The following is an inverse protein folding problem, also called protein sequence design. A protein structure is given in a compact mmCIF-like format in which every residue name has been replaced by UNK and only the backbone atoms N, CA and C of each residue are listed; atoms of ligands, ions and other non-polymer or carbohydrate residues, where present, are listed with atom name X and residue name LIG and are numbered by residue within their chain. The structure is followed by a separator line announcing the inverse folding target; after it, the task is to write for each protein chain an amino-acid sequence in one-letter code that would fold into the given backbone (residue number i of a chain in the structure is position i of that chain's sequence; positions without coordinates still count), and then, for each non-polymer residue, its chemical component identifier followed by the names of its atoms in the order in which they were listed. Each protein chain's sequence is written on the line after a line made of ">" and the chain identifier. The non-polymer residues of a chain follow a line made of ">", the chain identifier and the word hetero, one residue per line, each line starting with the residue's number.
data_IF_007996139000
#
_entry.id   IF_007996139000
#
_cell.length_a   1.000
_cell.length_b   1.000
_cell.length_c   1.000
_cell.angle_alpha   90.00
_cell.angle_beta   90.00
_cell.angle_gamma   90.00
#
_symmetry.space_group_name_H-M   'P 1'
#
loop_
_entity.id
_entity.type
_entity.pdbx_description
1 polymer ?
#
# COMPACT_ATOMS: atom_id res chain seq x y z
N UNK A 1 -5.34 -27.14 12.53
CA UNK A 1 -5.23 -26.03 12.38
C UNK A 1 -5.86 -25.09 13.34
N UNK A 2 -5.01 -24.38 13.73
CA UNK A 2 -5.65 -23.33 14.33
C UNK A 2 -6.07 -21.89 13.13
N UNK A 3 -7.46 -21.95 13.50
CA UNK A 3 -7.75 -20.59 12.38
C UNK A 3 -7.06 -19.34 12.62
N UNK A 4 -6.29 -18.69 11.35
CA UNK A 4 -5.69 -18.23 11.16
C UNK A 4 -6.67 -16.38 11.52
N UNK A 5 -6.64 -15.96 12.42
CA UNK A 5 -7.46 -14.42 12.85
C UNK A 5 -6.31 -13.26 12.58
N UNK A 6 -7.10 -12.34 12.13
CA UNK A 6 -6.49 -10.96 12.30
C UNK A 6 -6.18 -10.47 13.67
N UNK A 7 -4.80 -9.97 13.71
CA UNK A 7 -5.02 -9.12 15.20
C UNK A 7 -6.43 -9.08 15.95
N UNK A 8 -6.10 -8.41 16.89
CA UNK A 8 -7.62 -8.25 17.63
C UNK A 8 -7.86 -6.33 17.51
N UNK A 9 -6.47 -5.74 17.09
CA UNK A 9 -6.33 -4.02 17.05
C UNK A 9 -6.95 -3.82 15.92
N UNK A 10 -6.75 -4.81 14.28
CA UNK A 10 -7.23 -4.65 13.10
C UNK A 10 -8.77 -5.13 12.86
N UNK A 11 -9.09 -6.03 13.88
CA UNK A 11 -10.34 -6.40 13.85
C UNK A 11 -11.69 -5.95 14.22
N UNK A 12 -11.01 -4.90 15.88
CA UNK A 12 -11.47 -3.77 15.87
C UNK A 12 -11.93 -3.10 15.14
N UNK A 13 -10.89 -2.24 14.62
CA UNK A 13 -11.09 -1.25 13.49
C UNK A 13 -12.20 -1.64 12.63
N UNK A 14 -12.03 -2.77 11.87
CA UNK A 14 -13.44 -3.20 10.55
C UNK A 14 -14.54 -3.07 11.58
N UNK A 15 -14.58 -3.45 12.66
CA UNK A 15 -16.22 -3.58 13.75
C UNK A 15 -16.47 -2.31 14.13
N UNK A 16 -15.26 -1.67 14.03
CA UNK A 16 -16.50 0.17 15.02
C UNK A 16 -15.99 0.75 13.64
N UNK A 17 -15.40 0.94 12.78
CA UNK A 17 -15.19 2.25 11.91
C UNK A 17 -15.94 1.25 10.51
N UNK A 18 -16.86 2.51 9.47
CA UNK A 18 -17.81 1.94 8.59
C UNK A 18 -17.06 2.87 7.40
N UNK A 19 -17.08 4.37 7.88
CA UNK A 19 -16.40 5.55 6.74
C UNK A 19 -15.15 4.95 6.15
N UNK A 20 -14.52 5.27 5.12
CA UNK A 20 -13.53 5.24 4.53
C UNK A 20 -12.37 5.95 5.22
N UNK A 21 -12.48 7.42 5.75
CA UNK A 21 -10.91 8.32 5.90
C UNK A 21 -10.86 8.01 7.63
N UNK A 22 -11.76 7.33 8.10
CA UNK A 22 -11.83 7.14 9.59
C UNK A 22 -10.71 5.80 9.73
N UNK A 23 -11.46 4.70 9.02
CA UNK A 23 -10.59 3.36 8.81
C UNK A 23 -9.18 3.29 8.07
N UNK A 24 -9.50 4.54 7.48
CA UNK A 24 -7.70 4.80 6.90
C UNK A 24 -7.19 5.16 7.76
N UNK A 25 -7.58 6.28 8.84
CA UNK A 25 -6.22 6.83 9.18
C UNK A 25 -6.30 5.86 10.92
N UNK A 26 -6.88 5.54 11.27
CA UNK A 26 -6.97 3.84 12.42
C UNK A 26 -6.45 2.97 12.10
N UNK A 27 -6.60 2.49 10.75
CA UNK A 27 -5.64 1.44 10.06
C UNK A 27 -4.10 1.19 10.26
N UNK A 28 -3.72 2.41 9.08
CA UNK A 28 -2.23 3.00 8.70
C UNK A 28 -1.28 2.45 10.20
N UNK A 29 -1.61 3.49 11.14
CA UNK A 29 -0.84 3.42 12.32
C UNK A 29 -0.85 1.99 13.49
N UNK A 30 -1.88 1.15 13.04
CA UNK A 30 -2.01 -0.45 13.66
C UNK A 30 -1.25 -1.27 12.66
N UNK A 31 -1.94 -1.46 11.62
CA UNK A 31 -1.28 -2.33 10.36
C UNK A 31 0.20 -2.28 10.58
N UNK A 32 1.07 -0.65 11.07
CA UNK A 32 2.22 -0.55 10.56
C UNK A 32 2.90 -1.28 11.83
N UNK A 33 2.43 -0.99 12.98
CA UNK A 33 2.51 -1.87 14.39
C UNK A 33 2.84 -3.27 14.09
N UNK A 34 1.57 -3.75 13.96
CA UNK A 34 1.30 -5.23 13.38
C UNK A 34 2.54 -5.74 12.65
N UNK A 35 2.74 -5.39 11.59
CA UNK A 35 4.12 -5.70 10.48
C UNK A 35 5.20 -5.19 11.30
N UNK A 36 5.37 -4.48 12.05
CA UNK A 36 6.43 -4.17 12.37
C UNK A 36 7.14 -2.78 11.46
N UNK A 37 6.88 -2.73 10.48
CA UNK A 37 7.22 -1.21 9.61
C UNK A 37 7.62 -0.03 10.04
N UNK A 38 8.10 0.73 9.30
CA UNK A 38 9.15 1.83 9.86
C UNK A 38 7.83 3.18 8.96
N UNK A 39 7.24 2.71 7.86
CA UNK A 39 6.23 3.65 7.34
C UNK A 39 4.92 2.79 6.27
N UNK A 40 3.75 2.89 6.68
CA UNK A 40 2.85 2.54 5.78
C UNK A 40 1.86 3.67 5.72
N UNK A 41 1.96 3.51 3.72
CA UNK A 41 1.27 4.14 3.20
C UNK A 41 -0.07 3.84 2.14
N UNK A 42 -0.56 4.67 1.96
CA UNK A 42 -2.17 4.65 0.82
C UNK A 42 -1.99 5.34 -0.22
N UNK A 43 -1.87 5.19 -1.38
CA UNK A 43 -2.00 5.82 -2.52
C UNK A 43 -3.29 5.29 -3.12
N UNK A 44 -4.18 6.50 -3.76
CA UNK A 44 -5.84 5.76 -4.08
C UNK A 44 -5.89 6.78 -5.23
N UNK A 45 -6.72 6.30 -6.31
CA UNK A 45 -6.79 6.81 -7.55
C UNK A 45 -7.99 6.48 -8.57
N UNK A 46 -8.49 6.66 -9.35
CA UNK A 46 -9.49 6.84 -10.17
C UNK A 46 -9.06 5.89 -11.71
N UNK A 47 -9.07 4.25 -11.96
CA UNK A 47 -8.50 3.89 -12.83
C UNK A 47 -9.32 4.47 -14.18
N UNK A 48 -10.14 5.47 -14.61
CA UNK A 48 -10.90 5.75 -16.01
C UNK A 48 -10.24 7.10 -15.67
N UNK A 49 -9.56 7.82 -14.92
CA UNK A 49 -9.34 9.34 -15.01
C UNK A 49 -7.81 9.76 -14.94
N UNK A 50 -7.19 8.29 -14.47
CA UNK A 50 -5.59 8.42 -14.19
C UNK A 50 -5.17 9.16 -12.97
N UNK A 51 -6.04 9.47 -12.01
CA UNK A 51 -5.69 10.84 -11.40
C UNK A 51 -5.81 9.88 -9.52
N UNK A 52 -4.74 10.52 -8.88
CA UNK A 52 -4.52 9.56 -7.72
C UNK A 52 -3.64 10.67 -7.14
N UNK A 53 -3.63 9.82 -5.78
CA UNK A 53 -2.37 10.91 -4.61
C UNK A 53 -1.70 9.51 -3.65
N UNK A 54 -0.90 9.77 -2.87
CA UNK A 54 -0.43 8.91 -1.52
C UNK A 54 -1.79 9.99 -0.64
N UNK A 55 -2.73 9.31 -0.44
CA UNK A 55 -3.83 10.10 0.48
C UNK A 55 -4.05 9.92 1.68
N UNK A 56 -2.77 9.27 2.48
CA UNK A 56 -2.19 8.56 3.80
C UNK A 56 -0.84 7.93 4.56
N UNK A 57 -0.01 8.87 5.19
CA UNK A 57 0.86 8.16 5.75
C UNK A 57 1.50 7.97 6.66
N UNK A 58 1.42 6.90 7.81
CA UNK A 58 1.88 7.03 9.03
C UNK A 58 3.30 6.51 8.65
N UNK A 59 4.17 6.98 9.95
CA UNK A 59 5.55 6.69 10.46
C UNK A 59 5.48 6.22 11.42
N UNK A 60 6.89 5.75 11.74
CA UNK A 60 6.78 4.85 13.44
C UNK A 60 8.31 6.59 13.86
N UNK A 61 8.42 7.10 12.90
CA UNK A 61 9.34 9.04 13.75
C UNK A 61 9.35 9.23 12.53
N UNK A 62 9.72 10.90 12.73
CA UNK A 62 10.05 11.56 12.10
C UNK A 62 11.27 11.40 10.80
N UNK A 63 11.70 10.45 11.33
CA UNK A 63 13.15 10.44 10.29
C UNK A 63 12.94 9.46 9.23
N UNK A 64 11.73 9.07 9.03
CA UNK A 64 11.51 8.60 7.75
C UNK A 64 10.34 9.32 7.15
N UNK A 65 10.92 10.03 5.84
CA UNK A 65 10.01 10.98 4.89
C UNK A 65 8.48 10.87 4.83
N UNK A 66 8.06 11.92 4.99
CA UNK A 66 6.33 11.68 4.44
C UNK A 66 6.32 11.94 2.98
N UNK A 67 5.33 10.89 2.89
CA UNK A 67 5.22 10.70 1.02
C UNK A 67 3.53 11.46 0.94
N UNK A 68 2.97 11.82 1.54
CA UNK A 68 1.66 12.33 1.59
C UNK A 68 1.57 13.64 0.69
N UNK A 69 1.17 13.53 -0.74
CA UNK A 69 0.11 14.59 -1.50
C UNK A 69 -0.65 15.42 -1.19
N UNK A 70 -0.50 16.57 -1.35
CA UNK A 70 -1.34 17.69 -1.07
C UNK A 70 -2.88 17.66 -1.81
N UNK A 71 -2.81 17.44 -3.04
CA UNK A 71 -3.45 17.14 -4.07
C UNK A 71 -3.67 16.26 -4.72
N UNK A 72 -5.11 15.79 -5.43
CA UNK A 72 -5.15 14.95 -6.42
C UNK A 72 -4.21 15.11 -7.64
N UNK A 73 -3.46 14.12 -8.43
CA UNK A 73 -2.82 14.71 -9.33
C UNK A 73 -2.66 13.55 -10.80
N UNK A 74 -2.43 13.71 -11.75
CA UNK A 74 -2.62 12.84 -12.94
C UNK A 74 -1.44 12.32 -12.67
N UNK A 75 -1.33 10.67 -12.85
CA UNK A 75 -0.10 9.99 -12.91
C UNK A 75 0.24 10.35 -14.46
N UNK A 76 1.70 10.54 -14.46
CA UNK A 76 2.54 10.13 -15.49
C UNK A 76 2.55 8.94 -16.02
N UNK A 77 2.26 9.61 -17.33
CA UNK A 77 1.94 8.37 -18.64
C UNK A 77 3.41 7.57 -18.80
N UNK A 78 4.88 7.76 -18.42
CA UNK A 78 5.93 7.18 -18.15
C UNK A 78 6.38 6.38 -17.02
N UNK A 79 4.85 6.56 -15.62
CA UNK A 79 5.03 5.73 -14.74
C UNK A 79 5.48 4.15 -14.89
N UNK A 80 4.43 3.58 -15.45
CA UNK A 80 4.44 2.11 -15.80
C UNK A 80 5.78 2.12 -15.98
N UNK A 81 6.30 2.57 -17.19
CA UNK A 81 7.81 1.78 -17.63
C UNK A 81 8.59 2.72 -17.16
N UNK A 82 8.86 3.24 -15.73
CA UNK A 82 9.65 3.41 -14.36
C UNK A 82 9.65 2.51 -13.88
N UNK A 83 8.34 2.35 -13.24
CA UNK A 83 7.90 1.45 -11.66
C UNK A 83 7.43 -0.05 -12.20
N UNK A 84 7.85 -0.87 -12.04
CA UNK A 84 7.99 -2.11 -12.84
C UNK A 84 6.49 -2.74 -11.30
N UNK A 85 6.58 -2.51 -10.69
CA UNK A 85 5.78 -2.78 -9.21
C UNK A 85 4.23 -1.45 -9.68
N UNK A 86 4.14 -0.53 -10.38
CA UNK A 86 2.92 -0.13 -10.40
C UNK A 86 2.43 -0.63 -11.85
N UNK A 87 3.12 -1.23 -12.81
CA UNK A 87 2.68 -1.72 -13.74
C UNK A 87 2.70 -2.87 -13.33
N UNK A 88 2.97 -3.85 -12.92
CA UNK A 88 2.16 -4.99 -12.65
C UNK A 88 1.30 -4.42 -11.42
N UNK A 89 0.24 -3.42 -10.63
CA UNK A 89 -0.81 -3.20 -9.76
C UNK A 89 -1.55 -2.74 -11.02
N UNK A 90 -1.13 -2.23 -12.03
CA UNK A 90 -1.81 -2.13 -13.14
C UNK A 90 -2.63 -2.94 -14.15
N UNK A 91 -1.89 -4.11 -14.44
CA UNK A 91 -2.26 -5.36 -14.63
C UNK A 91 -2.99 -6.19 -13.95
N UNK A 92 -3.45 -5.60 -12.72
CA UNK A 92 -4.04 -6.85 -11.48
C UNK A 92 -3.56 -7.61 -10.95
N UNK A 93 -1.70 -8.14 -11.32
CA UNK A 93 -1.27 -9.19 -10.57
C UNK A 93 -1.42 -9.12 -9.34
N UNK A 94 -1.35 -10.46 -8.47
CA UNK A 94 -1.03 -10.64 -7.38
C UNK A 94 -0.51 -9.38 -6.60
N UNK A 95 -0.51 -9.15 -4.97
CA UNK A 95 0.18 -8.12 -4.23
C UNK A 95 1.74 -8.79 -4.31
N UNK A 96 2.81 -8.25 -4.22
CA UNK A 96 3.91 -8.10 -4.70
C UNK A 96 5.15 -7.84 -3.34
N UNK A 97 5.61 -8.89 -2.36
CA UNK A 97 6.53 -8.66 -1.06
C UNK A 97 7.82 -8.57 -1.93
N UNK A 98 8.80 -7.30 -1.49
CA UNK A 98 9.58 -7.37 -1.98
C UNK A 98 10.80 -7.22 -0.75
N UNK A 99 11.33 -8.39 -0.35
CA UNK A 99 12.65 -8.56 1.00
C UNK A 99 13.54 -7.60 1.14
N UNK A 100 14.84 -7.20 -0.49
CA UNK A 100 15.16 -6.45 -0.58
C UNK A 100 15.45 -5.88 -1.67
N UNK A 101 14.80 -4.50 -1.84
CA UNK A 101 15.01 -3.90 -3.09
C UNK A 101 16.65 -3.30 -4.17
N UNK A 102 17.52 -3.89 -3.25
CA UNK A 102 19.01 -3.51 -3.24
C UNK A 102 19.29 -4.80 -4.24
N UNK A 103 18.47 -6.39 -4.13
CA UNK A 103 18.94 -7.43 -4.34
C UNK A 103 17.87 -8.62 -5.46
N UNK A 104 16.74 -7.77 -5.66
CA UNK A 104 15.39 -7.80 -6.11
C UNK A 104 15.43 -7.60 -7.78
N UNK A 105 15.01 -9.19 -8.32
CA UNK A 105 14.85 -9.13 -9.61
C UNK A 105 14.55 -7.37 -10.43
N UNK A 106 15.13 -6.95 -11.38
CA UNK A 106 15.31 -5.86 -11.85
C UNK A 106 13.60 -5.78 -12.73
N UNK A 107 13.50 -6.79 -13.39
CA UNK A 107 11.80 -6.95 -13.96
C UNK A 107 10.82 -6.80 -12.86
N UNK A 108 10.86 -6.91 -11.73
CA UNK A 108 9.98 -6.90 -10.70
C UNK A 108 9.94 -5.47 -9.73
N UNK A 109 11.48 -5.28 -9.76
CA UNK A 109 11.76 -3.60 -8.85
C UNK A 109 12.73 -3.01 -9.50
N UNK A 110 12.37 -1.39 -9.84
CA UNK A 110 13.56 -0.38 -9.88
C UNK A 110 13.84 -0.05 -9.49
N UNK A 111 15.22 -0.35 -9.08
CA UNK A 111 16.21 0.28 -7.50
C UNK A 111 16.34 1.06 -7.41
N UNK A 112 16.59 2.22 -8.53
CA UNK A 112 16.98 3.01 -8.86
C UNK A 112 15.73 4.50 -8.63
N UNK A 113 14.85 4.26 -9.36
CA UNK A 113 13.19 4.49 -8.91
C UNK A 113 12.97 4.16 -7.70
N UNK A 114 12.86 3.42 -6.88
CA UNK A 114 12.69 3.09 -5.01
C UNK A 114 13.60 4.22 -4.41
N UNK A 115 14.83 4.02 -5.19
CA UNK A 115 16.00 4.97 -3.79
C UNK A 115 15.42 6.49 -4.01
N UNK A 116 15.27 7.00 -5.30
CA UNK A 116 14.95 8.48 -5.43
C UNK A 116 13.56 9.00 -5.32
N UNK A 117 12.37 7.94 -5.36
CA UNK A 117 11.30 8.38 -4.92
C UNK A 117 11.21 8.03 -3.27
N UNK A 118 10.94 7.20 -2.90
CA UNK A 118 10.65 6.39 -1.25
C UNK A 118 11.86 6.43 -0.56
N UNK A 119 13.37 5.85 -1.00
CA UNK A 119 14.63 5.18 0.06
C UNK A 119 13.92 4.31 0.50
N UNK A 120 12.73 3.09 0.55
CA UNK A 120 13.04 2.17 1.52
C UNK A 120 13.62 0.94 0.96
N UNK A 121 14.13 0.09 1.87
CA UNK A 121 14.80 -0.95 1.64
C UNK A 121 14.07 -2.12 1.41
N UNK A 122 12.73 -2.34 2.17
CA UNK A 122 11.82 -3.49 1.65
C UNK A 122 10.38 -2.91 1.73
N UNK A 123 9.85 -3.74 1.37
CA UNK A 123 7.99 -3.19 0.92
C UNK A 123 6.96 -4.18 0.51
N UNK A 124 5.99 -4.11 1.24
CA UNK A 124 5.00 -4.72 0.60
C UNK A 124 4.27 -3.94 -0.22
N UNK A 125 3.72 -4.17 -1.44
CA UNK A 125 3.08 -3.39 -2.44
C UNK A 125 1.98 -4.16 -2.86
N UNK A 126 1.45 -3.90 -1.70
CA UNK A 126 -0.40 -4.29 -2.25
C UNK A 126 -1.66 -3.93 -2.90
N UNK A 127 -1.89 -4.74 -3.80
CA UNK A 127 -2.96 -3.91 -4.74
C UNK A 127 -4.17 -4.10 -4.46
N UNK A 128 -4.67 -3.14 -4.09
CA UNK A 128 -6.70 -2.71 -3.83
C UNK A 128 -7.53 -2.55 -5.69
N UNK A 129 -7.44 -4.10 -5.98
CA UNK A 129 -8.13 -4.37 -7.14
C UNK A 129 -9.35 -4.58 -7.13
N UNK A 130 -10.89 -4.07 -7.76
CA UNK A 130 -11.66 -4.56 -8.15
C UNK A 130 -12.48 -4.73 -9.22
N UNK A 131 -13.14 -5.60 -9.99
CA UNK A 131 -13.74 -5.34 -11.74
C UNK A 131 -12.82 -5.57 -12.19
N UNK A 132 -11.64 -6.10 -11.86
CA UNK A 132 -10.05 -5.64 -12.97
C UNK A 132 -9.86 -4.28 -13.05
N UNK A 133 -10.21 -3.81 -12.12
CA UNK A 133 -9.10 -2.16 -12.33
C UNK A 133 -8.00 -1.95 -10.71
N UNK A 134 -7.33 -1.35 -10.80
CA UNK A 134 -6.89 -1.01 -9.54
C UNK A 134 -7.34 0.46 -9.44
N UNK A 135 -7.37 0.38 -8.05
CA UNK A 135 -8.49 1.59 -6.90
C UNK A 135 -7.32 2.00 -5.85
N UNK A 136 -5.70 1.37 -6.18
CA UNK A 136 -4.73 1.78 -5.33
C UNK A 136 -3.87 0.63 -4.42
N UNK A 137 -2.72 1.39 -4.10
CA UNK A 137 -1.97 0.97 -3.76
C UNK A 137 -1.86 0.66 -1.79
N UNK A 138 -1.50 0.18 -0.80
CA UNK A 138 -1.28 -0.17 0.19
C UNK A 138 0.03 -0.64 0.44
N UNK A 139 1.42 -0.02 1.10
CA UNK A 139 2.87 0.13 0.96
C UNK A 139 3.08 -0.03 2.27
N UNK A 140 3.20 -1.13 3.30
CA UNK A 140 4.27 -1.01 4.24
C UNK A 140 5.25 -1.09 3.82
N UNK A 141 6.51 -0.77 4.54
CA UNK A 141 7.71 0.03 4.63
C UNK A 141 8.67 -0.24 5.46
N UNK A 142 9.95 -0.92 5.12
CA UNK A 142 10.87 -0.95 6.12
C UNK A 142 12.24 -0.34 5.06
N UNK A 143 13.11 0.80 6.29
CA UNK A 143 14.32 1.26 5.63
C UNK A 143 15.49 0.76 6.52
N UNK A 144 16.61 0.57 5.59
CA UNK A 144 18.29 -0.21 6.14
C UNK A 144 18.27 -0.97 6.07
N UNK A 145 17.11 -1.77 5.96
CA UNK A 145 17.52 -3.22 6.14
C UNK A 145 16.67 -4.27 5.37
N UNK A 146 17.07 -5.20 4.54
CA UNK A 146 16.07 -6.31 3.92
C UNK A 146 14.74 -7.00 5.23
N UNK A 147 13.70 -7.12 4.87
CA UNK A 147 12.84 -7.81 5.70
C UNK A 147 12.15 -9.04 5.07
N UNK A 148 12.69 -10.25 6.01
CA UNK A 148 11.63 -11.66 5.40
C UNK A 148 10.43 -11.35 5.64
N UNK A 149 9.14 -11.19 4.51
CA UNK A 149 7.68 -11.47 4.97
C UNK A 149 7.51 -12.70 5.25
N UNK A 150 6.71 -12.35 6.09
CA UNK A 150 6.41 -14.13 7.01
C UNK A 150 5.03 -14.66 6.23
N UNK A 151 4.55 -15.98 6.20
CA UNK A 151 3.11 -16.31 6.33
C UNK A 151 2.02 -15.66 6.85
N UNK A 152 2.48 -15.24 8.85
CA UNK A 152 1.66 -14.02 9.10
C UNK A 152 1.67 -12.75 8.34
N UNK A 153 2.62 -12.00 8.02
CA UNK A 153 2.46 -10.53 7.28
C UNK A 153 1.67 -10.79 5.90
N UNK A 154 1.99 -11.98 5.28
CA UNK A 154 1.25 -12.22 3.92
C UNK A 154 -0.40 -12.86 3.91
N UNK A 155 -0.26 -13.30 5.28
CA UNK A 155 -2.05 -13.30 5.72
C UNK A 155 -2.78 -12.23 6.31
N UNK A 156 -1.93 -11.21 6.85
CA UNK A 156 -2.55 -10.12 7.62
C UNK A 156 -2.97 -9.16 6.08
N UNK A 157 -2.20 -8.78 5.55
CA UNK A 157 -2.06 -8.33 3.98
C UNK A 157 -3.55 -8.73 3.06
N UNK A 158 -3.33 -9.93 2.51
CA UNK A 158 -4.26 -10.81 1.93
C UNK A 158 -6.03 -10.47 2.71
N UNK A 159 -6.03 -10.02 4.38
CA UNK A 159 -7.20 -10.16 4.68
C UNK A 159 -7.28 -8.62 4.63
N UNK A 160 -6.46 -7.71 5.03
CA UNK A 160 -6.84 -6.19 5.04
C UNK A 160 -7.13 -5.78 3.82
N UNK A 161 -6.32 -6.08 2.34
CA UNK A 161 -6.88 -5.75 1.00
C UNK A 161 -8.38 -5.87 0.67
N UNK A 162 -8.99 -7.38 1.26
CA UNK A 162 -9.97 -7.72 1.25
C UNK A 162 -10.66 -6.48 2.06
N UNK A 163 -10.74 -6.24 3.04
CA UNK A 163 -11.62 -5.30 3.86
C UNK A 163 -11.29 -4.00 3.12
N UNK A 164 -10.34 -3.36 2.46
CA UNK A 164 -9.90 -1.72 2.60
C UNK A 164 -10.49 -1.45 0.72
N UNK A 165 -10.30 -2.53 -0.14
CA UNK A 165 -10.76 -2.27 -1.43
C UNK A 165 -11.88 -1.40 -1.89
N UNK A 166 -12.89 -2.14 -1.30
CA UNK A 166 -14.27 -1.38 -1.27
C UNK A 166 -14.44 -0.21 -0.49
N UNK A 167 -13.50 -0.25 0.35
CA UNK A 167 -13.55 1.49 0.90
C UNK A 167 -13.05 2.05 -0.34
N UNK A 168 -11.80 1.59 -0.46
CA UNK A 168 -11.02 2.88 -1.44
C UNK A 168 -11.79 3.13 -2.83
N UNK A 169 -12.77 2.55 -3.07
CA UNK A 169 -13.34 2.07 -4.43
C UNK A 169 -14.46 3.71 -3.96
N UNK A 170 -14.88 3.86 -2.99
CA UNK A 170 -16.04 4.46 -2.26
C UNK A 170 -15.57 5.85 -1.98
N UNK A 171 -14.41 5.39 -1.66
CA UNK A 171 -13.38 7.02 -1.46
C UNK A 171 -12.80 8.22 -2.51
N UNK A 172 -12.65 7.37 -3.37
CA UNK A 172 -12.30 7.50 -4.68
C UNK A 172 -13.28 7.61 -5.46
N UNK A 173 -14.70 7.29 -5.74
CA UNK A 173 -15.91 7.50 -5.80
C UNK A 173 -16.49 9.10 -5.79
N UNK A 174 -16.21 9.07 -4.06
CA UNK A 174 -16.56 10.18 -3.25
C UNK A 174 -16.07 11.82 -3.42
N UNK A 175 -14.54 11.53 -3.69
CA UNK A 175 -13.91 12.37 -4.31
C UNK A 175 -14.07 13.06 -5.74
N UNK A 176 -14.93 12.99 -6.77
CA UNK A 176 -15.09 13.28 -7.39
C UNK A 176 -14.16 13.76 -8.63
N UNK A 177 -13.26 12.86 -9.21
CA UNK A 177 -12.16 13.01 -9.87
C UNK A 177 -11.90 12.15 -10.55
#
# INVERSE_FOLDING_TARGET
>A
MADQALPAVLEEIFATESKPNAVFSALLPALGQVLQCHRCFLYLRNPQTKIGKIAYCWRQSDEYPDVTDSDWKEEPEFLPNEDPLFAAALRTEPSIFVEDVETANPEVVNRDFEAKNFGHRALIHAHLCQDGLLWGILQPCVFGQPRVWTDFDRFVIAQVEKKITPLAVAYVKAAGI
#
